data_IF_311612365257
#
_entry.id   IF_311612365257
#
_cell.length_a   1.000
_cell.length_b   1.000
_cell.length_c   1.000
_cell.angle_alpha   90.00
_cell.angle_beta   90.00
_cell.angle_gamma   90.00
#
_symmetry.space_group_name_H-M   'P 1'
#
loop_
_entity.id
_entity.type
_entity.pdbx_description
1 polymer ?
#
# COMPACT_ATOMS: atom_id res chain seq x y z
N UNK A 1 36.12 14.31 -43.84
CA UNK A 1 35.43 13.07 -43.54
C UNK A 1 35.55 12.75 -41.75
N UNK A 2 36.43 12.07 -41.22
CA UNK A 2 36.02 11.85 -40.09
C UNK A 2 35.66 12.31 -39.25
N UNK A 3 36.02 13.99 -39.38
CA UNK A 3 35.47 14.75 -37.91
C UNK A 3 34.19 15.03 -37.93
N UNK A 4 33.53 15.37 -39.67
CA UNK A 4 31.98 15.11 -39.62
C UNK A 4 31.58 14.08 -39.04
N UNK A 5 31.97 12.55 -39.45
CA UNK A 5 31.15 11.57 -39.00
C UNK A 5 31.08 11.33 -37.20
N UNK A 6 32.68 12.29 -36.43
CA UNK A 6 32.54 11.92 -35.17
C UNK A 6 31.57 12.82 -34.47
N UNK A 7 31.58 14.44 -35.39
CA UNK A 7 30.61 14.95 -34.84
C UNK A 7 29.12 15.02 -35.09
N UNK A 8 28.91 13.92 -36.12
CA UNK A 8 27.28 13.28 -36.13
C UNK A 8 27.37 12.49 -35.15
N UNK A 9 28.06 11.58 -34.87
CA UNK A 9 27.91 10.55 -33.98
C UNK A 9 27.81 11.41 -32.47
N UNK A 10 28.81 12.15 -31.94
CA UNK A 10 28.27 12.26 -31.07
C UNK A 10 26.79 13.41 -30.65
N UNK A 11 26.19 13.84 -31.81
CA UNK A 11 25.29 14.59 -31.63
C UNK A 11 24.18 13.89 -31.37
N UNK A 12 24.11 12.71 -32.15
CA UNK A 12 23.15 11.51 -32.31
C UNK A 12 23.22 11.14 -30.71
N UNK A 13 24.16 10.10 -30.03
CA UNK A 13 24.20 9.78 -29.02
C UNK A 13 23.61 11.18 -27.69
N UNK A 14 23.86 11.87 -27.78
CA UNK A 14 23.62 13.11 -26.94
C UNK A 14 22.17 13.27 -26.79
N UNK A 15 21.28 13.48 -28.08
CA UNK A 15 20.23 13.79 -28.41
C UNK A 15 19.63 12.02 -28.17
N UNK A 16 19.91 10.58 -28.06
CA UNK A 16 19.46 9.65 -27.43
C UNK A 16 19.45 9.42 -26.40
N UNK A 17 20.44 10.68 -25.28
CA UNK A 17 20.58 10.56 -24.28
C UNK A 17 19.60 11.65 -23.59
N UNK A 18 19.28 12.57 -24.46
CA UNK A 18 18.65 13.64 -23.63
C UNK A 18 16.99 12.90 -23.63
N UNK A 19 16.57 11.88 -24.91
CA UNK A 19 15.23 11.50 -25.15
C UNK A 19 15.07 10.43 -23.89
N UNK A 20 16.03 9.56 -24.29
CA UNK A 20 15.63 8.69 -23.13
C UNK A 20 15.79 8.92 -21.66
N UNK A 21 16.13 10.18 -21.23
CA UNK A 21 15.61 11.04 -19.95
C UNK A 21 14.89 11.44 -19.71
N UNK A 22 14.62 12.52 -20.69
CA UNK A 22 12.95 13.13 -20.78
C UNK A 22 11.94 12.39 -21.22
N UNK A 23 11.56 11.25 -21.99
CA UNK A 23 10.67 10.44 -21.90
C UNK A 23 10.21 9.98 -20.98
N UNK A 24 10.64 9.59 -20.44
CA UNK A 24 9.69 9.01 -18.81
C UNK A 24 9.79 9.98 -17.76
N UNK A 25 10.53 10.72 -17.70
CA UNK A 25 10.69 11.87 -16.80
C UNK A 25 9.56 13.37 -17.23
N UNK A 26 9.06 13.06 -18.05
CA UNK A 26 7.87 13.98 -18.18
C UNK A 26 7.12 14.54 -16.91
N UNK A 27 6.59 15.71 -16.70
CA UNK A 27 5.83 15.97 -15.63
C UNK A 27 4.49 15.58 -16.10
N UNK A 28 3.66 14.92 -14.99
CA UNK A 28 2.78 14.13 -14.90
C UNK A 28 1.81 14.95 -13.97
N UNK A 29 0.60 15.73 -14.94
CA UNK A 29 -0.05 16.37 -14.24
C UNK A 29 -0.39 15.25 -13.07
N UNK A 30 -0.34 15.95 -12.06
CA UNK A 30 -1.06 15.84 -11.13
C UNK A 30 -2.49 16.43 -10.73
N UNK A 31 -4.00 15.45 -10.80
CA UNK A 31 -4.66 16.14 -11.02
C UNK A 31 -5.08 17.24 -9.27
N UNK A 32 -5.71 18.42 -10.22
CA UNK A 32 -5.85 19.16 -9.37
C UNK A 32 -6.51 18.75 -8.01
N UNK A 33 -6.93 19.57 -6.85
CA UNK A 33 -8.27 19.43 -6.03
C UNK A 33 -9.62 19.32 -6.93
N UNK A 34 -10.05 17.77 -7.41
CA UNK A 34 -11.17 18.32 -7.92
C UNK A 34 -12.23 17.82 -7.23
N UNK A 35 -13.72 17.94 -7.43
CA UNK A 35 -14.70 17.49 -6.93
C UNK A 35 -14.76 15.75 -6.78
N UNK A 36 -13.73 15.53 -7.48
CA UNK A 36 -13.60 13.75 -8.07
C UNK A 36 -13.52 13.17 -6.57
N UNK A 37 -13.70 11.94 -6.25
CA UNK A 37 -13.55 11.34 -4.74
C UNK A 37 -12.21 10.45 -5.03
N UNK A 38 -11.20 11.57 -3.52
CA UNK A 38 -9.69 10.76 -3.92
C UNK A 38 -9.48 9.42 -4.00
N UNK A 39 -8.28 9.00 -4.38
CA UNK A 39 -8.22 7.38 -4.95
C UNK A 39 -7.73 6.38 -3.78
N UNK A 40 -7.12 6.88 -2.59
CA UNK A 40 -7.00 6.20 -1.28
C UNK A 40 -7.16 7.36 -0.09
N UNK A 41 -7.38 6.87 1.16
CA UNK A 41 -6.74 7.37 2.32
C UNK A 41 -6.02 6.69 3.30
N UNK A 42 -5.31 7.16 4.04
CA UNK A 42 -4.42 6.69 5.09
C UNK A 42 -6.08 6.54 5.94
N UNK A 43 -6.17 4.97 6.47
CA UNK A 43 -7.14 4.74 7.51
C UNK A 43 -6.69 4.06 9.05
N UNK A 44 -6.46 5.11 9.87
CA UNK A 44 -6.59 4.45 11.13
C UNK A 44 -8.00 4.73 12.43
N UNK A 45 -8.78 3.79 12.60
CA UNK A 45 -10.15 4.37 13.04
C UNK A 45 -9.87 4.50 14.53
N UNK A 46 -8.86 4.82 15.32
CA UNK A 46 -8.57 4.73 16.51
C UNK A 46 -9.07 6.60 17.02
N UNK A 47 -10.03 6.31 18.17
CA UNK A 47 -10.53 7.33 18.95
C UNK A 47 -9.73 8.27 20.00
N UNK A 48 -9.72 9.07 20.92
CA UNK A 48 -9.63 9.56 21.76
C UNK A 48 -9.09 8.85 22.84
N UNK A 49 -8.29 7.76 23.33
CA UNK A 49 -7.59 6.96 24.02
C UNK A 49 -7.30 5.24 23.74
N UNK A 50 -7.57 5.53 21.93
CA UNK A 50 -7.44 4.12 21.56
C UNK A 50 -6.16 4.28 20.90
N UNK A 51 -5.22 3.48 21.05
CA UNK A 51 -4.32 3.32 20.11
C UNK A 51 -3.19 2.06 19.94
N UNK A 52 -2.82 1.51 19.37
CA UNK A 52 -1.97 0.25 19.35
C UNK A 52 -1.27 0.35 20.29
N UNK A 53 -0.53 1.54 21.01
CA UNK A 53 0.45 1.30 21.60
C UNK A 53 -0.74 0.76 23.73
N UNK A 54 -1.95 1.48 23.30
CA UNK A 54 -2.47 1.13 24.71
C UNK A 54 -3.26 0.09 24.54
N UNK A 55 -3.01 -1.41 23.12
CA UNK A 55 -3.96 -2.05 23.28
C UNK A 55 -5.66 -1.68 23.42
N UNK A 56 -5.83 -0.78 23.17
CA UNK A 56 -7.20 -0.35 23.04
C UNK A 56 -7.66 -0.38 22.11
N UNK A 57 -8.12 -0.63 20.95
CA UNK A 57 -8.44 -1.07 19.56
C UNK A 57 -10.00 -0.54 19.71
N UNK A 58 -10.43 -0.35 18.61
CA UNK A 58 -11.71 0.29 18.15
C UNK A 58 -12.96 -1.04 18.08
N UNK A 59 -13.99 -0.55 17.96
CA UNK A 59 -15.59 -1.76 18.33
C UNK A 59 -15.85 -1.65 16.55
N UNK A 60 -16.29 -2.90 15.90
CA UNK A 60 -16.52 -3.16 14.72
C UNK A 60 -17.25 -1.77 14.49
N UNK A 61 -18.63 -1.04 15.32
CA UNK A 61 -19.31 -0.38 14.91
C UNK A 61 -18.66 0.75 14.56
N UNK A 62 -17.25 1.28 15.52
CA UNK A 62 -16.79 2.37 15.63
C UNK A 62 -16.04 2.59 13.85
N UNK A 63 -15.59 0.96 13.74
CA UNK A 63 -15.34 1.43 12.07
C UNK A 63 -16.21 1.45 11.46
N UNK A 64 -17.29 0.80 11.06
CA UNK A 64 -18.35 1.12 10.30
C UNK A 64 -18.69 2.30 10.01
N UNK A 65 -18.58 2.69 11.53
CA UNK A 65 -18.97 4.06 11.58
C UNK A 65 -18.44 5.34 10.57
N UNK A 66 -17.07 5.17 10.33
CA UNK A 66 -15.99 6.06 10.42
C UNK A 66 -16.02 5.50 8.91
N UNK A 67 -16.01 4.10 8.35
CA UNK A 67 -16.68 3.86 6.48
C UNK A 67 -17.11 4.53 5.97
N UNK A 68 -18.65 4.38 6.81
CA UNK A 68 -20.00 5.06 6.16
C UNK A 68 -19.39 6.84 6.18
N UNK A 69 -18.87 7.57 6.42
CA UNK A 69 -18.45 8.93 6.52
C UNK A 69 -17.47 8.96 5.37
N UNK A 70 -16.73 7.81 4.94
CA UNK A 70 -15.78 8.07 3.78
C UNK A 70 -16.83 7.57 2.33
N UNK A 71 -17.76 7.44 2.55
CA UNK A 71 -18.38 6.49 0.98
C UNK A 71 -18.46 8.41 0.15
N UNK A 72 -18.71 7.87 -1.00
CA UNK A 72 -18.65 8.75 -2.14
C UNK A 72 -17.02 9.77 -1.87
N UNK A 73 -16.48 9.61 -0.92
CA UNK A 73 -15.58 11.36 -0.91
C UNK A 73 -13.89 10.77 -1.47
N UNK A 74 -13.50 9.23 -1.18
CA UNK A 74 -12.80 8.21 -1.34
C UNK A 74 -12.75 7.36 -2.14
N UNK A 75 -12.06 6.81 -2.97
CA UNK A 75 -12.43 5.27 -3.43
C UNK A 75 -12.08 4.08 -2.96
N UNK A 76 -10.72 4.01 -1.82
CA UNK A 76 -10.21 3.21 -1.19
C UNK A 76 -9.98 3.53 0.17
N UNK A 77 -9.72 2.54 0.76
CA UNK A 77 -8.76 3.06 2.44
C UNK A 77 -8.10 2.23 2.28
N UNK A 78 -6.67 2.42 3.40
CA UNK A 78 -5.22 2.07 3.31
C UNK A 78 -5.39 1.47 5.06
N UNK A 79 -5.21 0.41 5.20
CA UNK A 79 -4.94 -0.30 6.54
C UNK A 79 -3.30 -0.52 6.87
N UNK A 80 -2.94 -0.67 8.13
CA UNK A 80 -1.39 -0.52 8.48
C UNK A 80 -1.23 -2.09 8.67
N UNK A 81 -2.53 -2.34 9.92
CA UNK A 81 -2.59 -4.15 10.79
C UNK A 81 -3.91 -4.66 9.87
N UNK A 82 -3.46 -5.88 10.23
CA UNK A 82 -4.94 -6.84 9.66
C UNK A 82 -5.34 -7.42 10.71
N UNK A 83 -5.23 -7.72 12.20
CA UNK A 83 -5.94 -7.98 13.75
C UNK A 83 -6.83 -6.91 14.31
N UNK A 84 -6.86 -7.23 15.39
CA UNK A 84 -7.33 -6.46 16.55
C UNK A 84 -8.41 -5.67 16.52
N UNK A 85 -9.68 -6.27 15.18
CA UNK A 85 -10.50 -5.60 15.11
C UNK A 85 -10.81 -5.00 13.44
N UNK A 86 -9.63 -4.72 13.38
CA UNK A 86 -9.40 -4.50 11.89
C UNK A 86 -9.89 -5.33 10.40
N UNK A 87 -10.04 -5.99 10.75
CA UNK A 87 -10.85 -7.57 9.92
C UNK A 87 -12.56 -7.23 10.05
N UNK A 88 -12.80 -6.17 10.65
CA UNK A 88 -13.59 -5.35 10.20
C UNK A 88 -13.68 -4.02 8.94
N UNK A 89 -12.43 -3.88 8.21
CA UNK A 89 -12.58 -3.06 7.23
C UNK A 89 -12.43 -3.92 6.70
N UNK A 90 -12.02 -4.60 6.03
CA UNK A 90 -12.41 -5.37 4.49
C UNK A 90 -13.81 -6.24 4.15
N UNK A 91 -14.02 -6.55 5.93
CA UNK A 91 -15.77 -7.09 5.70
C UNK A 91 -16.54 -6.35 5.35
N UNK A 92 -16.20 -4.85 6.09
CA UNK A 92 -17.74 -3.87 5.92
C UNK A 92 -17.23 -2.85 4.70
N UNK A 93 -16.19 -2.53 4.19
CA UNK A 93 -15.98 -1.49 3.44
C UNK A 93 -16.89 -1.44 2.02
N UNK A 94 -16.91 -2.56 1.18
CA UNK A 94 -17.65 -3.42 0.50
C UNK A 94 -19.13 -2.53 0.52
N UNK A 95 -19.55 -2.44 1.46
CA UNK A 95 -20.89 -1.79 1.77
C UNK A 95 -21.34 -0.46 1.06
N UNK A 96 -20.06 0.35 1.45
CA UNK A 96 -19.63 1.52 1.03
C UNK A 96 -19.16 2.21 0.01
N UNK A 97 -19.01 1.00 -1.00
CA UNK A 97 -18.10 1.29 -2.04
C UNK A 97 -16.71 1.72 -2.04
N UNK A 98 -16.13 0.98 -1.37
CA UNK A 98 -14.88 1.58 -1.01
C UNK A 98 -13.75 0.15 -1.02
N UNK A 99 -12.96 0.42 -1.46
CA UNK A 99 -12.26 -0.63 -1.86
C UNK A 99 -11.07 -0.91 -0.54
N UNK A 100 -10.35 -1.60 -0.38
CA UNK A 100 -9.38 -1.92 0.75
C UNK A 100 -8.02 -2.31 0.19
N UNK A 101 -6.62 -1.37 1.00
CA UNK A 101 -5.63 -1.55 0.52
C UNK A 101 -5.29 -2.10 2.10
N UNK A 102 -5.03 -3.51 2.03
CA UNK A 102 -4.71 -3.88 3.64
C UNK A 102 -3.42 -4.53 3.33
N UNK A 103 -2.71 -3.82 4.86
CA UNK A 103 -1.54 -3.88 5.24
C UNK A 103 -1.39 -4.72 6.83
N UNK A 104 -0.26 -5.51 6.68
CA UNK A 104 0.27 -6.18 7.38
C UNK A 104 1.35 -5.59 8.26
N UNK A 105 0.98 -5.44 9.73
CA UNK A 105 2.28 -4.51 10.29
C UNK A 105 3.39 -5.82 10.62
N UNK A 106 4.73 -5.62 10.26
CA UNK A 106 5.58 -6.43 10.87
C UNK A 106 6.51 -5.62 11.98
N UNK A 107 7.21 -6.36 12.66
CA UNK A 107 8.18 -6.27 13.54
C UNK A 107 9.45 -7.35 13.48
N UNK A 108 9.86 -7.18 14.51
CA UNK A 108 11.35 -8.01 15.20
C UNK A 108 10.62 -9.41 15.82
N UNK A 109 9.43 -9.53 15.94
CA UNK A 109 8.49 -10.91 16.47
C UNK A 109 8.33 -11.62 15.17
N UNK A 110 9.16 -12.76 14.52
CA UNK A 110 8.91 -13.45 13.63
C UNK A 110 7.04 -14.19 13.79
N UNK A 111 6.80 -14.78 15.20
CA UNK A 111 5.64 -15.24 15.45
C UNK A 111 4.13 -13.85 15.30
N UNK A 112 4.44 -13.18 15.99
CA UNK A 112 3.39 -12.10 15.27
C UNK A 112 3.48 -11.63 14.23
N UNK A 113 4.51 -11.70 13.40
CA UNK A 113 4.56 -11.41 11.70
C UNK A 113 3.74 -12.78 11.21
N UNK A 114 4.02 -13.76 11.33
CA UNK A 114 3.29 -14.88 10.93
C UNK A 114 2.01 -15.10 11.35
N UNK A 115 1.43 -14.09 12.51
CA UNK A 115 -0.01 -14.33 12.38
C UNK A 115 -0.52 -13.15 11.42
N UNK A 116 0.09 -11.83 11.35
CA UNK A 116 -0.36 -11.18 10.18
C UNK A 116 -0.31 -11.08 8.96
N UNK A 117 0.84 -11.79 8.93
CA UNK A 117 0.67 -12.60 7.23
C UNK A 117 -0.65 -13.64 6.72
N UNK A 118 -0.85 -14.39 7.70
CA UNK A 118 -1.82 -15.44 7.89
C UNK A 118 -3.55 -15.06 7.39
N UNK A 119 -3.50 -13.88 8.54
CA UNK A 119 -4.42 -13.39 8.49
C UNK A 119 -4.75 -12.20 7.71
N UNK A 120 -3.98 -11.49 6.57
CA UNK A 120 -3.71 -10.68 5.31
C UNK A 120 -3.57 -11.31 4.17
N UNK A 121 -3.07 -13.10 4.11
CA UNK A 121 -3.65 -13.76 3.03
C UNK A 121 -4.97 -14.01 3.03
N UNK A 122 -5.52 -14.93 4.37
CA UNK A 122 -7.12 -15.22 4.70
C UNK A 122 -7.96 -13.86 3.78
N UNK A 123 -7.80 -12.34 4.51
CA UNK A 123 -8.62 -11.63 4.36
C UNK A 123 -8.77 -11.65 2.34
N UNK A 124 -7.82 -11.81 2.52
CA UNK A 124 -7.45 -10.90 0.55
C UNK A 124 -8.25 -11.73 -0.03
N UNK A 125 -8.17 -13.46 0.22
CA UNK A 125 -8.83 -14.70 -0.40
C UNK A 125 -10.20 -14.68 0.08
N UNK A 126 -10.58 -13.97 1.49
CA UNK A 126 -12.41 -14.04 1.20
C UNK A 126 -12.71 -12.73 1.21
N UNK A 127 -12.03 -11.72 0.74
CA UNK A 127 -12.92 -10.24 0.49
C UNK A 127 -12.16 -9.87 -0.67
N UNK A 128 -11.97 -10.95 -1.78
CA UNK A 128 -11.47 -10.25 -3.01
C UNK A 128 -11.87 -9.21 -4.10
N UNK A 129 -13.35 -9.08 -3.42
CA UNK A 129 -14.09 -7.90 -4.56
C UNK A 129 -13.79 -6.29 -3.47
N UNK A 130 -13.31 -6.75 -2.34
CA UNK A 130 -13.66 -5.58 -1.45
C UNK A 130 -11.52 -5.04 -1.65
N UNK A 131 -10.78 -6.01 -1.06
CA UNK A 131 -9.65 -5.75 -1.00
C UNK A 131 -9.33 -5.22 -2.26
N UNK A 132 -8.51 -4.81 -2.85
CA UNK A 132 -7.75 -4.65 -4.30
C UNK A 132 -6.66 -4.47 -3.87
N UNK A 133 -5.73 -4.48 -3.36
CA UNK A 133 -4.35 -4.32 -3.10
C UNK A 133 -3.49 -4.97 -1.53
N UNK A 134 -2.54 -6.01 -1.38
CA UNK A 134 -1.99 -6.34 -0.75
C UNK A 134 -0.13 -5.33 0.26
N UNK A 135 -0.06 -5.15 1.29
CA UNK A 135 0.85 -3.98 1.58
C UNK A 135 1.66 -5.18 2.61
N UNK A 136 2.86 -5.72 2.70
CA UNK A 136 3.36 -6.66 3.14
C UNK A 136 4.76 -6.00 4.06
N UNK A 137 4.15 -4.94 5.62
CA UNK A 137 4.99 -4.42 6.11
C UNK A 137 5.43 -3.00 5.73
N UNK A 138 5.68 -2.24 6.36
CA UNK A 138 5.59 -0.65 6.51
C UNK A 138 7.05 0.16 7.29
N UNK A 139 7.51 0.33 6.37
CA UNK A 139 8.82 1.12 6.86
C UNK A 139 10.02 -0.10 7.61
N UNK A 140 9.49 -1.57 7.52
CA UNK A 140 10.66 -2.25 8.85
C UNK A 140 11.90 -2.44 8.30
N UNK A 141 12.24 -1.70 7.22
CA UNK A 141 13.41 -1.84 7.13
C UNK A 141 14.23 -0.24 7.81
N UNK A 142 13.76 0.72 7.56
CA UNK A 142 14.09 2.26 8.23
C UNK A 142 13.71 1.69 9.75
N UNK A 143 13.14 1.14 10.38
CA UNK A 143 12.79 0.93 12.05
C UNK A 143 13.57 0.02 12.22
N UNK A 144 14.60 -1.30 11.17
CA UNK A 144 15.65 -1.98 11.72
C UNK A 144 15.21 -3.14 12.14
N UNK A 145 13.78 -3.60 12.03
CA UNK A 145 13.42 -4.35 12.61
C UNK A 145 13.29 -6.00 11.75
N UNK A 146 13.33 -5.63 10.17
CA UNK A 146 13.80 -6.91 9.46
C UNK A 146 14.73 -6.34 8.58
N UNK A 147 15.71 -7.43 8.31
CA UNK A 147 16.30 -7.24 7.07
C UNK A 147 16.20 -7.50 6.17
N UNK A 148 16.48 -6.87 4.64
CA UNK A 148 15.71 -6.88 3.76
C UNK A 148 15.77 -9.09 3.06
N UNK A 149 16.11 -9.40 3.25
CA UNK A 149 15.98 -10.88 2.95
C UNK A 149 14.99 -11.29 3.62
N UNK A 150 14.53 -10.81 5.18
CA UNK A 150 13.57 -11.32 5.58
C UNK A 150 12.38 -10.58 5.10
N UNK A 151 12.62 -9.42 4.94
CA UNK A 151 10.87 -9.23 4.77
C UNK A 151 11.08 -9.52 2.81
N UNK A 152 11.80 -9.94 1.99
CA UNK A 152 11.25 -10.79 0.77
C UNK A 152 11.05 -12.02 1.22
N UNK A 153 11.35 -12.79 2.54
CA UNK A 153 10.59 -14.01 2.65
C UNK A 153 9.22 -13.65 2.80
N UNK A 154 8.50 -12.87 3.43
CA UNK A 154 7.05 -12.50 3.88
C UNK A 154 6.80 -12.08 2.70
N UNK A 155 7.02 -11.04 1.78
CA UNK A 155 6.81 -10.79 0.40
C UNK A 155 6.21 -12.29 -0.39
N UNK A 156 7.78 -13.06 -0.66
CA UNK A 156 6.95 -13.74 -1.58
C UNK A 156 6.19 -14.81 -0.52
N UNK A 157 6.16 -15.10 0.50
CA UNK A 157 5.08 -15.95 0.96
C UNK A 157 3.52 -15.52 0.66
N UNK A 158 3.70 -13.91 0.50
CA UNK A 158 2.02 -13.39 0.12
C UNK A 158 1.84 -13.69 -1.07
N UNK A 159 2.82 -13.51 -1.73
CA UNK A 159 2.73 -13.29 -3.58
C UNK A 159 2.06 -14.86 -3.93
N UNK A 160 2.58 -15.63 -3.40
CA UNK A 160 2.18 -16.98 -3.98
C UNK A 160 0.64 -17.38 -3.40
N UNK A 161 0.45 -16.44 -2.15
CA UNK A 161 -1.28 -17.25 -1.89
C UNK A 161 -1.97 -16.34 -1.91
N UNK A 162 -2.10 -15.02 -2.83
CA UNK A 162 -3.17 -14.21 -3.09
C UNK A 162 -3.54 -14.08 -4.64
N UNK A 163 -4.19 -13.34 -5.01
CA UNK A 163 -4.50 -12.74 -6.46
C UNK A 163 -4.15 -11.20 -6.41
N UNK A 164 -4.64 -10.48 -5.46
CA UNK A 164 -3.96 -9.40 -5.63
C UNK A 164 -2.54 -8.76 -5.80
N UNK A 165 -2.31 -7.74 -6.55
CA UNK A 165 -0.78 -6.64 -6.36
C UNK A 165 -0.80 -6.98 -4.90
N UNK A 166 0.65 -7.26 -4.80
CA UNK A 166 1.36 -7.29 -3.22
C UNK A 166 2.57 -6.31 -3.75
N UNK A 167 2.90 -5.32 -2.67
CA UNK A 167 3.82 -4.55 -2.45
C UNK A 167 4.34 -4.53 -0.96
N UNK A 168 5.54 -3.51 -0.90
CA UNK A 168 5.90 -2.82 0.78
C UNK A 168 5.90 -1.73 0.54
N UNK A 169 5.60 -0.67 1.48
CA UNK A 169 5.57 0.62 2.06
C UNK A 169 6.93 0.91 2.45
N UNK A 170 7.16 2.08 2.06
CA UNK A 170 8.71 2.45 2.38
C UNK A 170 8.65 4.06 2.14
N UNK A 171 9.61 4.68 2.86
CA UNK A 171 9.58 6.35 2.50
C UNK A 171 10.84 7.02 1.25
#
# INVERSE_FOLDING_TARGET
>A
MRVLVALIAFVAVAALNLLWWWWPNRPVEVAGWTAAPLQSVSFAPYRPGQSPLSRIFPTPDQIEQDLRRLQGKVKAVRTYSTGENLETVPQRAGKYGLKVWHGAWLNDNDKENLEQINLLIDHANKYKDTVERVIVGNEVLLRKELTPAQLRRYIRQVKQRVSQPVTYADV
#
